data_IF_724832059030
#
_entry.id   IF_724832059030
#
_cell.length_a   1.000
_cell.length_b   1.000
_cell.length_c   1.000
_cell.angle_alpha   90.00
_cell.angle_beta   90.00
_cell.angle_gamma   90.00
#
_symmetry.space_group_name_H-M   'P 1'
#
loop_
_entity.id
_entity.type
_entity.pdbx_description
1 polymer ?
#
# COMPACT_ATOMS: atom_id res chain seq x y z
N UNK A 1 -56.78 54.68 41.97
CA UNK A 1 -56.03 53.75 41.05
C UNK A 1 -56.23 52.63 40.52
N UNK A 2 -56.51 52.88 39.12
CA UNK A 2 -56.17 51.95 38.03
C UNK A 2 -57.35 51.02 38.01
N UNK A 3 -58.43 50.70 36.98
CA UNK A 3 -58.63 50.40 35.83
C UNK A 3 -58.35 48.78 35.42
N UNK A 4 -59.48 48.33 35.21
CA UNK A 4 -59.54 47.24 34.18
C UNK A 4 -59.15 46.44 33.72
N UNK A 5 -58.91 45.06 33.26
CA UNK A 5 -59.73 44.40 31.91
C UNK A 5 -59.51 43.24 32.14
N UNK A 6 -60.82 42.80 30.91
CA UNK A 6 -60.69 41.02 30.48
C UNK A 6 -60.00 40.77 29.42
N UNK A 7 -59.32 39.59 29.44
CA UNK A 7 -59.49 39.03 28.18
C UNK A 7 -58.30 37.59 27.83
N UNK A 8 -58.81 36.41 28.13
CA UNK A 8 -58.66 35.67 26.71
C UNK A 8 -58.29 35.55 25.31
N UNK A 9 -57.88 34.36 24.99
CA UNK A 9 -56.89 33.30 24.12
C UNK A 9 -55.84 32.82 24.72
N UNK A 10 -55.53 31.61 24.85
CA UNK A 10 -55.76 30.72 23.43
C UNK A 10 -54.33 30.22 23.00
N UNK A 11 -53.86 29.15 23.16
CA UNK A 11 -53.04 28.53 21.99
C UNK A 11 -51.59 28.99 22.00
N UNK A 12 -50.61 27.91 22.46
CA UNK A 12 -49.95 27.55 21.19
C UNK A 12 -48.65 26.82 21.94
N UNK A 13 -48.52 25.62 21.68
CA UNK A 13 -47.52 25.08 21.04
C UNK A 13 -46.07 24.96 21.84
N UNK A 14 -45.76 24.01 22.55
CA UNK A 14 -44.29 23.14 22.26
C UNK A 14 -44.22 21.74 23.31
N UNK A 15 -44.21 20.27 22.57
CA UNK A 15 -43.71 19.90 21.87
C UNK A 15 -42.11 20.42 22.03
N UNK A 16 -41.45 19.70 23.14
CA UNK A 16 -40.05 19.21 23.37
C UNK A 16 -40.29 18.07 22.30
N UNK A 17 -39.60 17.28 21.59
CA UNK A 17 -39.54 16.44 20.80
C UNK A 17 -38.02 16.20 21.92
N UNK A 18 -38.51 15.10 22.61
CA UNK A 18 -36.74 14.16 21.99
C UNK A 18 -36.25 13.88 21.02
N UNK A 19 -35.44 14.71 20.64
CA UNK A 19 -34.67 13.62 19.23
C UNK A 19 -34.10 12.50 19.81
N UNK A 20 -34.63 11.02 19.09
CA UNK A 20 -33.96 10.46 18.87
C UNK A 20 -32.02 10.59 18.65
N UNK A 21 -31.26 10.44 19.80
CA UNK A 21 -30.10 10.26 19.40
C UNK A 21 -29.65 9.60 18.43
N UNK A 22 -29.94 10.21 17.22
CA UNK A 22 -29.02 9.24 15.92
C UNK A 22 -28.13 8.67 16.20
N UNK A 23 -27.83 7.37 16.51
CA UNK A 23 -26.66 6.66 16.17
C UNK A 23 -25.81 7.08 15.49
N UNK A 24 -24.64 7.95 16.08
CA UNK A 24 -23.27 8.68 15.46
C UNK A 24 -22.43 7.41 14.51
N UNK A 25 -22.93 7.80 12.74
CA UNK A 25 -22.36 7.05 12.50
C UNK A 25 -20.80 6.59 13.03
N UNK A 26 -20.21 5.53 13.07
CA UNK A 26 -18.69 5.36 13.52
C UNK A 26 -18.19 6.43 12.48
N UNK A 27 -16.87 7.29 13.58
CA UNK A 27 -16.11 7.71 12.61
C UNK A 27 -15.26 6.89 11.12
N UNK A 28 -15.92 8.09 10.01
CA UNK A 28 -15.47 7.38 8.79
C UNK A 28 -13.92 7.40 9.01
N UNK A 29 -13.43 6.35 9.05
CA UNK A 29 -12.11 6.24 8.83
C UNK A 29 -11.71 6.60 7.43
N UNK A 30 -10.81 7.94 7.70
CA UNK A 30 -10.48 8.92 6.21
C UNK A 30 -10.10 7.64 4.92
N UNK A 31 -10.81 7.60 3.92
CA UNK A 31 -10.32 6.60 3.08
C UNK A 31 -9.27 6.76 2.58
N UNK A 32 -8.48 5.60 2.89
CA UNK A 32 -7.49 5.97 2.43
C UNK A 32 -7.26 6.43 0.20
N UNK A 33 -7.05 7.71 0.52
CA UNK A 33 -7.52 7.94 -1.46
C UNK A 33 -6.06 7.77 -2.26
N UNK A 34 -5.32 6.91 -1.58
CA UNK A 34 -3.53 7.20 -2.14
C UNK A 34 -4.26 6.00 -3.07
N UNK A 35 -3.84 6.31 -4.62
CA UNK A 35 -3.93 4.98 -5.77
C UNK A 35 -2.91 4.69 -6.19
N UNK A 36 -1.20 5.20 -6.02
CA UNK A 36 -0.05 4.73 -6.05
C UNK A 36 0.46 4.04 -4.74
N UNK A 37 1.35 3.27 -5.09
CA UNK A 37 2.45 3.08 -3.98
C UNK A 37 3.67 2.59 -4.44
N UNK A 38 4.95 2.91 -3.74
CA UNK A 38 6.09 2.69 -3.80
C UNK A 38 6.81 1.63 -3.44
N UNK A 39 7.06 0.54 -4.41
CA UNK A 39 7.85 -0.35 -3.92
C UNK A 39 9.46 -0.50 -4.23
N UNK A 40 10.05 -0.71 -3.40
CA UNK A 40 11.59 -0.86 -3.21
C UNK A 40 12.14 -2.31 -3.30
N UNK A 41 12.49 -2.53 -4.35
CA UNK A 41 13.29 -4.34 -4.25
C UNK A 41 14.66 -3.88 -2.84
N UNK A 42 14.15 -5.10 -2.08
CA UNK A 42 15.19 -5.46 -0.71
C UNK A 42 16.00 -6.55 -0.73
N UNK A 43 15.35 -7.35 -1.13
CA UNK A 43 16.44 -8.59 -1.81
C UNK A 43 16.27 -9.38 -2.93
N UNK A 44 16.82 -9.56 -3.68
CA UNK A 44 17.09 -10.86 -5.00
C UNK A 44 17.32 -12.15 -4.64
N UNK A 45 16.96 -13.06 -4.59
CA UNK A 45 17.13 -14.26 -4.28
C UNK A 45 17.63 -15.25 -5.61
N UNK A 46 18.51 -15.21 -6.11
CA UNK A 46 19.14 -15.47 -7.53
C UNK A 46 19.02 -17.35 -7.03
N UNK A 47 19.19 -18.31 -7.43
CA UNK A 47 19.15 -19.91 -7.61
C UNK A 47 20.26 -20.03 -9.05
N UNK A 48 21.59 -20.10 -8.53
CA UNK A 48 22.20 -20.58 -9.11
C UNK A 48 22.15 -22.16 -10.09
N UNK A 49 23.31 -22.13 -11.12
CA UNK A 49 22.78 -23.62 -12.08
C UNK A 49 23.38 -24.71 -11.36
N UNK A 50 24.30 -24.54 -10.32
CA UNK A 50 24.93 -25.31 -9.14
C UNK A 50 24.19 -25.76 -8.11
N UNK A 51 22.95 -24.82 -8.28
CA UNK A 51 22.21 -25.33 -7.13
C UNK A 51 22.42 -24.40 -5.70
N UNK A 52 23.00 -23.99 -5.99
CA UNK A 52 23.54 -22.93 -4.80
C UNK A 52 22.45 -21.45 -4.94
N UNK A 53 22.25 -20.86 -3.35
CA UNK A 53 21.45 -19.64 -3.67
C UNK A 53 22.36 -18.32 -3.40
N UNK A 54 22.16 -17.16 -4.09
CA UNK A 54 22.38 -16.20 -3.07
C UNK A 54 21.92 -14.85 -3.25
N UNK A 55 21.96 -14.11 -2.09
CA UNK A 55 21.49 -13.34 -2.24
C UNK A 55 21.70 -11.95 -2.39
N UNK A 56 21.35 -11.47 -2.75
CA UNK A 56 21.45 -10.24 -3.23
C UNK A 56 20.62 -8.71 -2.83
N UNK A 57 21.65 -8.27 -2.13
CA UNK A 57 20.98 -7.12 -1.17
C UNK A 57 20.70 -5.59 -1.87
N UNK A 58 20.15 -5.25 -1.99
CA UNK A 58 19.35 -3.87 -2.46
C UNK A 58 18.98 -3.08 -1.27
N UNK A 59 19.43 -1.43 -1.25
CA UNK A 59 18.36 -0.74 -0.71
C UNK A 59 17.35 0.02 -1.64
N UNK A 60 16.17 -0.53 -0.96
CA UNK A 60 14.63 -0.36 -1.16
C UNK A 60 14.30 1.13 -1.88
N UNK A 61 15.29 2.03 -1.40
CA UNK A 61 15.01 3.64 -1.74
C UNK A 61 15.73 4.29 -2.67
N UNK A 62 16.89 3.44 -3.61
CA UNK A 62 17.43 3.59 -4.55
C UNK A 62 16.79 2.64 -5.69
N UNK A 63 16.05 1.46 -5.44
CA UNK A 63 15.18 0.77 -6.34
C UNK A 63 13.82 0.55 -6.10
N UNK A 64 13.22 1.83 -5.71
CA UNK A 64 12.23 2.24 -5.50
C UNK A 64 11.23 2.47 -7.00
N UNK A 65 10.17 1.74 -7.14
CA UNK A 65 9.14 2.32 -8.64
C UNK A 65 8.06 2.05 -8.22
N UNK A 66 7.27 3.80 -8.48
CA UNK A 66 5.83 3.42 -8.36
C UNK A 66 5.18 2.83 -9.28
N UNK A 67 4.08 2.29 -8.38
CA UNK A 67 3.05 1.69 -9.17
C UNK A 67 1.37 2.07 -9.04
N UNK A 68 0.94 2.30 -10.11
CA UNK A 68 0.06 3.31 -9.96
C UNK A 68 -1.44 1.65 -10.13
N UNK A 69 -2.07 1.69 -9.27
CA UNK A 69 -3.27 0.85 -9.12
C UNK A 69 -4.48 1.25 -9.48
N UNK A 70 -5.09 0.77 -10.19
CA UNK A 70 -6.80 0.92 -10.86
C UNK A 70 -7.58 1.80 -9.99
N UNK A 71 -7.08 1.08 -8.65
CA UNK A 71 -8.24 1.57 -7.51
C UNK A 71 -7.09 1.72 -6.16
N UNK A 72 -7.67 2.66 -5.04
CA UNK A 72 -7.12 2.82 -4.04
C UNK A 72 -6.23 1.92 -3.53
N UNK A 73 -5.75 2.34 -2.61
CA UNK A 73 -4.24 0.62 -2.18
C UNK A 73 -5.40 0.02 -0.98
N UNK A 74 -6.27 0.75 -0.88
CA UNK A 74 -7.24 0.36 0.71
C UNK A 74 -8.15 -0.47 0.07
N UNK A 75 -8.59 -0.80 -1.13
CA UNK A 75 -9.44 -1.79 -1.64
C UNK A 75 -8.85 -2.94 -2.72
N UNK A 76 -7.39 -2.41 -2.64
CA UNK A 76 -6.65 -3.26 -3.40
C UNK A 76 -6.24 -4.54 -2.59
N UNK A 77 -6.22 -5.53 -3.62
CA UNK A 77 -5.37 -7.03 -3.21
C UNK A 77 -4.33 -7.12 -3.06
N UNK A 78 -3.45 -8.22 -2.16
CA UNK A 78 -1.68 -8.02 -2.67
C UNK A 78 -2.00 -8.89 -4.08
N UNK A 79 -2.38 -9.20 -4.58
CA UNK A 79 -2.90 -9.86 -6.18
C UNK A 79 -2.29 -8.75 -6.98
N UNK A 80 -3.00 -7.96 -6.76
CA UNK A 80 -3.36 -6.31 -7.51
C UNK A 80 -2.07 -5.67 -7.89
N UNK A 81 -1.46 -5.56 -6.23
CA UNK A 81 0.02 -5.70 -5.84
C UNK A 81 1.13 -6.05 -6.96
N UNK A 82 1.07 -7.13 -6.81
CA UNK A 82 1.90 -8.31 -7.45
C UNK A 82 1.93 -7.85 -8.85
N UNK A 83 0.63 -7.91 -9.45
CA UNK A 83 0.39 -7.77 -10.72
C UNK A 83 0.73 -6.31 -11.50
N UNK A 84 1.02 -5.22 -10.22
CA UNK A 84 1.55 -4.13 -10.53
C UNK A 84 3.30 -4.29 -10.62
N UNK A 85 3.85 -5.07 -9.71
CA UNK A 85 5.26 -5.01 -9.66
C UNK A 85 5.72 -6.16 -10.72
N UNK A 86 4.39 -6.79 -11.28
CA UNK A 86 4.93 -7.84 -12.52
C UNK A 86 5.23 -6.98 -13.62
N UNK A 87 4.29 -5.30 -13.68
CA UNK A 87 4.69 -4.52 -15.01
C UNK A 87 6.23 -4.28 -15.08
N UNK A 88 6.80 -3.94 -14.06
CA UNK A 88 7.69 -3.80 -14.01
C UNK A 88 8.88 -4.89 -13.89
N UNK A 89 8.53 -6.15 -14.14
CA UNK A 89 9.50 -6.96 -14.02
C UNK A 89 10.80 -6.86 -15.01
N UNK A 90 10.56 -6.33 -16.29
CA UNK A 90 11.94 -5.76 -17.15
C UNK A 90 13.00 -5.34 -15.98
N UNK A 91 12.65 -3.94 -15.48
CA UNK A 91 13.23 -2.93 -14.87
C UNK A 91 13.70 -3.78 -13.96
N UNK A 92 13.03 -4.50 -13.19
CA UNK A 92 13.68 -5.29 -11.63
C UNK A 92 15.08 -6.17 -12.49
N UNK A 93 14.47 -7.22 -13.37
CA UNK A 93 15.31 -7.81 -14.15
C UNK A 93 16.67 -7.46 -14.14
N UNK A 94 16.62 -6.30 -15.18
CA UNK A 94 18.13 -5.68 -15.52
C UNK A 94 19.02 -4.77 -14.22
N UNK A 95 17.77 -4.56 -13.46
CA UNK A 95 18.68 -4.31 -12.32
C UNK A 95 19.00 -4.96 -10.66
N UNK A 96 18.77 -6.36 -11.10
CA UNK A 96 18.90 -7.53 -10.40
C UNK A 96 20.25 -8.30 -11.28
N UNK A 97 20.34 -7.84 -12.94
CA UNK A 97 21.25 -8.44 -13.93
C UNK A 97 22.61 -7.20 -13.63
N UNK A 98 22.53 -6.20 -13.21
CA UNK A 98 23.28 -5.38 -13.06
C UNK A 98 24.26 -5.28 -11.72
N UNK A 99 23.31 -5.52 -10.34
CA UNK A 99 23.84 -5.76 -9.14
C UNK A 99 24.52 -7.12 -9.35
N UNK A 100 23.87 -8.30 -10.02
CA UNK A 100 24.86 -9.57 -10.08
C UNK A 100 26.01 -9.67 -10.36
N UNK A 101 26.12 -8.78 -11.53
CA UNK A 101 27.74 -8.71 -12.21
C UNK A 101 28.58 -7.28 -11.21
N UNK A 102 28.30 -7.02 -10.15
CA UNK A 102 28.98 -6.02 -9.22
C UNK A 102 28.94 -7.03 -7.46
N UNK A 103 28.30 -8.60 -7.70
CA UNK A 103 28.53 -9.31 -6.65
C UNK A 103 29.84 -9.63 -6.27
N UNK A 104 30.39 -10.18 -5.13
CA UNK A 104 31.13 -10.92 -4.43
C UNK A 104 31.16 -12.17 -5.26
N UNK A 105 30.43 -13.32 -5.75
CA UNK A 105 29.87 -13.75 -5.80
C UNK A 105 30.38 -14.15 -7.14
N UNK A 106 31.29 -14.72 -8.05
CA UNK A 106 31.76 -15.10 -9.58
C UNK A 106 30.56 -15.97 -9.84
N UNK A 107 29.80 -17.00 -9.53
CA UNK A 107 28.73 -17.72 -10.34
C UNK A 107 27.80 -16.64 -10.59
N UNK A 108 27.42 -15.68 -9.64
CA UNK A 108 26.69 -14.43 -9.97
C UNK A 108 26.70 -13.15 -11.11
N UNK A 109 27.98 -13.55 -11.08
CA UNK A 109 28.40 -12.49 -12.61
C UNK A 109 28.15 -13.37 -13.46
N UNK A 110 28.50 -14.77 -13.37
CA UNK A 110 27.83 -15.58 -14.72
C UNK A 110 26.58 -15.79 -14.94
N UNK A 111 25.73 -15.37 -14.60
CA UNK A 111 24.40 -15.19 -14.81
C UNK A 111 24.13 -14.10 -15.65
N UNK A 112 23.59 -14.69 -16.77
CA UNK A 112 23.34 -13.69 -18.08
C UNK A 112 21.82 -13.35 -18.32
N UNK A 113 21.32 -14.29 -17.67
CA UNK A 113 19.13 -13.94 -17.50
C UNK A 113 19.40 -14.73 -15.82
N UNK A 114 18.17 -13.44 -15.56
CA UNK A 114 17.14 -13.88 -14.24
C UNK A 114 15.87 -14.02 -14.87
N UNK A 115 14.83 -14.89 -14.72
CA UNK A 115 13.94 -15.30 -14.15
C UNK A 115 13.10 -15.13 -13.03
N UNK A 116 12.53 -13.95 -13.20
CA UNK A 116 11.81 -13.65 -11.65
C UNK A 116 11.10 -14.61 -11.31
N UNK A 117 10.57 -15.73 -10.51
CA UNK A 117 9.29 -16.36 -10.35
C UNK A 117 8.45 -16.24 -9.43
N UNK A 118 9.19 -15.87 -8.33
CA UNK A 118 7.77 -15.14 -6.92
C UNK A 118 8.22 -14.29 -6.54
N UNK A 119 7.53 -13.04 -6.16
CA UNK A 119 7.27 -11.92 -5.75
C UNK A 119 6.62 -11.61 -4.15
N UNK A 120 7.93 -12.01 -3.38
CA UNK A 120 7.40 -11.92 -1.55
C UNK A 120 7.55 -10.34 -1.30
N UNK A 121 5.92 -9.89 -0.67
CA UNK A 121 6.10 -8.86 -0.10
C UNK A 121 5.77 -9.34 1.31
N UNK A 122 6.64 -8.46 2.28
CA UNK A 122 6.79 -9.35 3.99
C UNK A 122 5.82 -8.74 4.41
N UNK A 123 5.47 -7.42 4.11
CA UNK A 123 4.46 -6.53 4.87
C UNK A 123 3.03 -7.35 4.51
N UNK A 124 2.00 -6.85 5.47
CA UNK A 124 0.80 -6.71 5.32
C UNK A 124 -0.28 -5.82 4.39
N UNK A 125 -1.58 -6.00 3.63
CA UNK A 125 -1.97 -4.99 3.26
C UNK A 125 -1.98 -3.64 4.14
N UNK A 126 -2.26 -4.09 5.09
CA UNK A 126 -2.93 -2.68 6.15
C UNK A 126 -0.95 -2.06 6.27
N UNK A 127 -0.22 -2.39 6.83
CA UNK A 127 1.22 -1.97 6.92
C UNK A 127 1.40 -0.94 5.40
N UNK A 128 1.22 -1.52 4.29
CA UNK A 128 1.50 -1.48 3.37
C UNK A 128 0.50 0.22 2.88
N UNK A 129 -0.77 0.15 3.20
CA UNK A 129 -1.87 1.05 3.02
C UNK A 129 -0.97 2.13 3.85
N UNK A 130 -0.37 2.24 5.37
CA UNK A 130 0.38 3.12 6.25
C UNK A 130 1.56 3.56 5.66
N UNK A 131 2.12 2.90 4.45
CA UNK A 131 3.29 3.15 3.63
C UNK A 131 3.33 4.25 2.73
N UNK A 132 2.18 3.98 1.95
CA UNK A 132 1.79 4.64 0.96
C UNK A 132 0.87 5.97 1.25
N UNK A 133 0.36 5.85 2.56
CA UNK A 133 0.06 6.93 3.16
C UNK A 133 0.78 8.42 3.60
N UNK A 134 2.15 7.65 3.81
CA UNK A 134 3.20 8.31 4.15
C UNK A 134 4.00 8.58 2.96
N UNK A 135 3.93 8.29 1.94
CA UNK A 135 4.45 8.55 0.60
C UNK A 135 5.98 7.23 1.04
N UNK A 136 5.88 6.16 1.68
CA UNK A 136 6.59 5.64 2.43
C UNK A 136 7.32 4.47 0.74
N UNK A 137 8.40 3.75 0.85
CA UNK A 137 8.57 2.71 0.22
C UNK A 137 8.62 1.42 1.00
N UNK A 138 7.16 0.17 0.54
CA UNK A 138 7.12 -0.60 0.62
C UNK A 138 8.60 -1.72 -0.09
N UNK A 139 9.32 -2.43 1.17
CA UNK A 139 10.34 -3.51 0.42
C UNK A 139 9.69 -4.57 0.11
N UNK A 140 10.09 -5.00 -1.02
CA UNK A 140 9.54 -6.43 -1.62
C UNK A 140 10.82 -7.21 -1.88
N UNK A 141 10.80 -8.65 -1.30
CA UNK A 141 11.79 -9.50 -2.01
C UNK A 141 11.08 -10.45 -3.25
N UNK A 142 12.07 -10.73 -4.16
CA UNK A 142 12.00 -11.68 -5.30
C UNK A 142 12.97 -12.93 -5.27
N UNK A 143 12.35 -13.69 -6.14
CA UNK A 143 12.94 -15.49 -5.88
C UNK A 143 12.86 -15.35 -7.59
N UNK A 144 14.61 -16.37 -8.09
CA UNK A 144 14.43 -16.28 -9.35
C UNK A 144 15.00 -17.36 -9.68
N UNK A 145 15.53 -17.73 -10.94
CA UNK A 145 16.40 -18.73 -11.23
C UNK A 145 17.03 -18.05 -12.64
#
# INVERSE_FOLDING_TARGET
MWIQFIGFLLNNCKWLCEKPETPVPPPRKPKPTVDHVKFGLKEALLTLPSGARASLHFDPKNTSFTIQLDKPVAESSLDDLRSGIAKHKEDIQEQILKASKNSELPEAREVKEYAMKEIFVPQTLEEIIEIANKDGVVPFTVSGK
#
